data_IF_397817745535
#
_entry.id   IF_397817745535
#
_cell.length_a   1.000
_cell.length_b   1.000
_cell.length_c   1.000
_cell.angle_alpha   90.00
_cell.angle_beta   90.00
_cell.angle_gamma   90.00
#
_symmetry.space_group_name_H-M   'P 1'
#
loop_
_entity.id
_entity.type
_entity.pdbx_description
1 polymer ?
#
# COMPACT_ATOMS: atom_id res chain seq x y z
N UNK A 1 11.79 -9.90 6.45
CA UNK A 1 11.17 -9.34 7.61
C UNK A 1 11.00 -7.63 7.85
N UNK A 2 12.21 -6.79 7.49
CA UNK A 2 12.36 -5.48 7.70
C UNK A 2 10.86 -5.07 6.25
N UNK A 3 11.20 -5.94 5.15
CA UNK A 3 10.28 -4.70 4.13
C UNK A 3 8.76 -5.04 4.70
N UNK A 4 8.87 -6.03 5.27
CA UNK A 4 7.39 -6.71 5.59
C UNK A 4 7.06 -5.81 6.61
N UNK A 5 7.43 -5.22 7.84
CA UNK A 5 7.24 -4.24 8.55
C UNK A 5 7.10 -3.08 8.17
N UNK A 6 7.36 -2.87 7.22
CA UNK A 6 7.69 -1.26 6.46
C UNK A 6 6.33 -1.10 5.76
N UNK A 7 5.96 -2.02 5.08
CA UNK A 7 4.81 -2.50 3.92
C UNK A 7 3.55 -2.24 5.46
N UNK A 8 3.41 -3.41 6.29
CA UNK A 8 2.69 -3.05 7.51
C UNK A 8 2.60 -2.21 7.84
N UNK A 9 3.38 -1.06 8.36
CA UNK A 9 3.32 0.49 9.17
C UNK A 9 3.03 1.07 8.34
N UNK A 10 3.34 1.45 6.60
CA UNK A 10 2.62 2.04 5.78
C UNK A 10 1.03 1.69 5.35
N UNK A 11 0.74 0.38 5.40
CA UNK A 11 -0.76 0.51 4.86
C UNK A 11 -1.57 0.64 6.53
N UNK A 12 -1.54 0.14 7.68
CA UNK A 12 -1.79 0.84 8.79
C UNK A 12 -2.12 2.49 9.30
N UNK A 13 -0.67 3.36 8.56
CA UNK A 13 -0.88 4.56 9.14
C UNK A 13 -1.66 5.32 7.72
N UNK A 14 -1.08 5.01 6.72
CA UNK A 14 -2.31 5.66 5.48
C UNK A 14 -3.91 5.06 6.17
N UNK A 15 -4.35 4.16 6.40
CA UNK A 15 -5.87 3.67 6.57
C UNK A 15 -6.05 4.81 7.59
N UNK A 16 -5.60 4.40 9.01
CA UNK A 16 -5.62 5.31 10.25
C UNK A 16 -5.81 6.77 9.26
N UNK A 17 -5.32 7.72 9.01
CA UNK A 17 -4.87 9.05 8.63
C UNK A 17 -6.02 8.85 7.55
N UNK A 18 -6.03 8.32 6.83
CA UNK A 18 -7.53 8.67 5.51
C UNK A 18 -9.01 8.68 6.38
N UNK A 19 -8.71 7.60 7.86
CA UNK A 19 -10.15 7.68 8.48
C UNK A 19 -10.38 8.43 9.82
N UNK A 20 -8.98 9.18 9.53
CA UNK A 20 -9.22 10.03 10.45
C UNK A 20 -9.68 11.83 10.03
N UNK A 21 -9.13 11.85 8.28
CA UNK A 21 -9.37 13.17 7.28
C UNK A 21 -11.16 12.91 6.93
N UNK A 22 -11.34 11.53 7.07
CA UNK A 22 -12.83 10.84 6.02
C UNK A 22 -12.62 11.04 4.55
N UNK A 23 -11.47 11.51 4.33
CA UNK A 23 -11.10 11.20 2.32
C UNK A 23 -9.26 10.44 2.35
N UNK A 24 -8.99 9.74 1.29
CA UNK A 24 -8.03 9.31 1.08
C UNK A 24 -7.57 10.45 -0.14
N UNK A 25 -6.94 11.30 0.27
CA UNK A 25 -5.79 12.18 -0.78
C UNK A 25 -5.08 11.87 -1.06
N UNK A 26 -4.18 12.86 -1.82
CA UNK A 26 -3.35 12.42 -2.57
C UNK A 26 -1.93 12.56 -1.61
N UNK A 27 -2.29 13.79 -0.53
CA UNK A 27 -1.03 13.95 0.60
C UNK A 27 -0.81 12.58 1.34
N UNK A 28 -2.10 11.87 1.48
CA UNK A 28 -1.63 10.31 2.82
C UNK A 28 -1.23 9.63 1.43
N UNK A 29 -1.64 9.22 -0.12
CA UNK A 29 -0.72 8.35 -0.65
C UNK A 29 0.43 8.75 -0.93
N UNK A 30 1.23 10.05 -1.35
CA UNK A 30 2.54 10.45 -1.90
C UNK A 30 3.22 10.09 -0.32
N UNK A 31 3.07 10.05 1.04
CA UNK A 31 3.59 10.05 1.53
C UNK A 31 3.95 8.70 2.20
N UNK A 32 2.71 8.04 2.08
CA UNK A 32 2.84 6.50 2.11
C UNK A 32 3.25 5.94 0.45
N UNK A 33 3.75 5.90 -0.60
CA UNK A 33 4.37 5.76 -1.41
C UNK A 33 5.71 6.13 -0.83
N UNK A 34 6.36 7.56 -0.81
CA UNK A 34 7.37 8.18 -0.81
C UNK A 34 8.15 7.14 0.69
N UNK A 35 7.12 6.69 1.79
CA UNK A 35 7.53 5.69 2.89
C UNK A 35 7.77 4.45 2.23
N UNK A 36 7.37 3.88 1.66
CA UNK A 36 7.71 2.27 1.29
C UNK A 36 8.42 3.04 0.35
N UNK A 37 8.99 3.54 -0.80
CA UNK A 37 10.14 3.75 -1.14
C UNK A 37 11.60 3.99 -0.77
N UNK A 38 11.50 4.91 0.49
CA UNK A 38 12.60 5.21 1.37
C UNK A 38 13.39 3.71 2.07
N UNK A 39 12.43 3.28 2.90
CA UNK A 39 12.52 2.24 3.70
C UNK A 39 12.55 0.89 3.39
N UNK A 40 11.93 0.92 1.78
CA UNK A 40 12.50 -0.85 1.82
C UNK A 40 13.59 -1.10 1.08
N UNK A 41 14.14 -2.01 1.21
CA UNK A 41 15.15 -2.84 0.32
C UNK A 41 15.91 -2.01 -0.79
N UNK A 42 14.41 -2.28 -2.28
CA UNK A 42 14.49 -2.24 -3.11
C UNK A 42 14.26 -0.63 -3.37
N UNK A 43 15.23 0.12 -3.82
CA UNK A 43 15.30 1.33 -3.97
C UNK A 43 14.70 2.55 -4.99
N UNK A 44 14.70 1.33 -6.48
CA UNK A 44 14.16 2.24 -7.70
C UNK A 44 12.82 1.30 -8.27
N UNK A 45 11.98 1.14 -6.95
CA UNK A 45 10.86 0.36 -7.34
C UNK A 45 9.56 1.84 -7.57
N UNK A 46 8.79 1.80 -8.59
CA UNK A 46 7.72 2.71 -8.69
C UNK A 46 6.55 1.95 -7.65
N UNK A 47 5.69 3.15 -6.98
CA UNK A 47 4.55 2.65 -6.18
C UNK A 47 3.32 2.88 -7.12
N UNK A 48 2.78 1.98 -7.78
CA UNK A 48 1.55 2.80 -8.43
C UNK A 48 0.25 2.46 -7.07
N UNK A 49 -0.70 3.26 -7.39
CA UNK A 49 -2.46 3.48 -6.74
C UNK A 49 -2.90 2.71 -7.78
N UNK A 50 -3.97 1.67 -6.96
CA UNK A 50 -4.90 0.89 -7.61
C UNK A 50 -5.82 1.29 -6.85
N UNK A 51 -6.96 1.51 -7.64
CA UNK A 51 -8.36 1.82 -6.73
C UNK A 51 -8.82 0.47 -6.37
N UNK A 52 -9.54 0.44 -5.23
CA UNK A 52 -10.25 -0.43 -4.78
C UNK A 52 -11.65 -0.85 -4.81
N UNK A 53 -11.91 -0.94 -5.95
CA UNK A 53 -13.76 -1.55 -6.38
C UNK A 53 -14.15 -2.51 -6.04
N UNK A 54 -13.49 -3.47 -5.07
CA UNK A 54 -13.70 -4.96 -5.00
C UNK A 54 -12.57 -5.37 -4.13
N UNK A 55 -13.16 -6.04 -2.92
CA UNK A 55 -12.91 -6.78 -1.47
C UNK A 55 -11.43 -7.40 -1.56
N UNK A 56 -11.13 -7.92 -2.64
CA UNK A 56 -9.82 -8.85 -3.61
C UNK A 56 -8.53 -7.92 -3.59
N UNK A 57 -7.14 -8.19 -3.65
CA UNK A 57 -6.48 -8.01 -4.26
C UNK A 57 -6.04 -7.70 -5.49
N UNK A 58 -5.86 -6.55 -6.75
CA UNK A 58 -5.72 -6.42 -7.23
C UNK A 58 -5.07 -7.68 -8.35
N UNK A 59 -5.37 -7.30 -9.50
CA UNK A 59 -4.13 -8.80 -9.96
C UNK A 59 -2.83 -8.16 -10.34
N UNK A 60 -3.10 -6.37 -10.51
CA UNK A 60 -2.34 -5.39 -10.56
C UNK A 60 -0.88 -5.52 -9.64
N UNK A 61 -1.13 -6.65 -8.32
CA UNK A 61 -0.12 -6.85 -7.86
C UNK A 61 1.14 -7.60 -8.48
N UNK A 62 0.67 -7.89 -9.56
CA UNK A 62 2.18 -8.65 -10.49
C UNK A 62 2.38 -7.81 -11.34
N UNK A 63 2.42 -6.12 -11.68
CA UNK A 63 2.68 -5.46 -12.57
C UNK A 63 4.10 -5.50 -12.76
N UNK A 64 5.00 -6.46 -11.90
CA UNK A 64 6.48 -6.74 -12.02
C UNK A 64 7.48 -6.32 -11.44
N UNK A 65 8.35 -7.10 -11.54
CA UNK A 65 9.90 -7.06 -10.47
C UNK A 65 9.92 -6.06 -10.17
N UNK A 66 9.79 -4.50 -10.64
CA UNK A 66 10.24 -3.21 -9.82
C UNK A 66 8.93 -2.36 -9.50
N UNK A 67 7.63 -3.16 -9.50
CA UNK A 67 6.91 -2.10 -8.80
C UNK A 67 5.80 -2.60 -8.09
N UNK A 68 5.98 -1.84 -6.98
CA UNK A 68 4.82 -1.53 -5.86
C UNK A 68 3.57 -1.31 -6.28
N UNK A 69 2.62 -2.09 -5.29
CA UNK A 69 0.95 -1.20 -5.56
C UNK A 69 -0.02 -0.80 -4.18
N UNK A 70 0.22 0.56 -4.02
CA UNK A 70 -0.72 0.76 -3.20
C UNK A 70 -2.30 0.60 -3.39
N UNK A 71 -2.86 -0.43 -3.12
CA UNK A 71 -4.44 -0.66 -3.41
C UNK A 71 -5.12 -0.13 -2.12
N UNK A 72 -6.01 1.33 -2.45
CA UNK A 72 -7.22 1.90 -1.75
C UNK A 72 -8.03 2.38 -2.59
N UNK A 73 -9.26 3.29 -1.75
CA UNK A 73 -9.81 3.93 -2.59
C UNK A 73 -9.59 4.97 -3.31
N UNK A 74 -10.34 5.14 -4.52
CA UNK A 74 -9.94 6.15 -5.83
C UNK A 74 -9.83 7.63 -5.01
N UNK A 75 -8.49 7.94 -5.12
CA UNK A 75 -7.92 8.82 -4.82
C UNK A 75 -9.22 10.32 -4.84
N UNK A 76 -8.83 11.13 -3.58
CA UNK A 76 -10.27 11.97 -3.10
C UNK A 76 -11.61 11.77 -2.88
N UNK A 77 -11.67 10.67 -2.92
CA UNK A 77 -13.33 10.15 -2.34
C UNK A 77 -13.33 10.36 -1.05
N UNK A 78 -14.11 11.35 -0.39
CA UNK A 78 -14.75 11.30 0.96
C UNK A 78 -15.44 9.96 1.33
N UNK A 79 -15.12 9.83 2.62
CA UNK A 79 -16.00 8.86 3.17
C UNK A 79 -16.96 9.42 4.43
N UNK A 80 -18.22 8.84 4.62
CA UNK A 80 -18.98 8.66 5.12
C UNK A 80 -18.65 8.75 6.83
N UNK A 81 -19.24 9.09 7.96
CA UNK A 81 -19.39 8.61 9.00
C UNK A 81 -19.62 6.57 9.55
N UNK A 82 -18.28 6.09 9.78
CA UNK A 82 -18.51 4.55 9.78
C UNK A 82 -18.25 3.79 9.24
N UNK A 83 -17.89 4.58 7.81
CA UNK A 83 -17.87 3.74 6.69
C UNK A 83 -15.98 3.55 7.21
N UNK A 84 -15.89 1.69 6.47
CA UNK A 84 -14.34 1.15 6.90
C UNK A 84 -13.61 1.64 5.32
N UNK A 85 -12.53 1.72 5.50
CA UNK A 85 -11.41 2.61 4.58
C UNK A 85 -10.28 1.04 4.80
N UNK A 86 -10.44 0.62 3.68
CA UNK A 86 -9.33 -0.67 3.96
C UNK A 86 -8.13 -0.20 2.65
N UNK A 87 -6.89 -0.01 3.34
CA UNK A 87 -5.59 0.27 2.03
C UNK A 87 -4.70 -1.48 2.44
N UNK A 88 -4.15 -1.32 1.36
CA UNK A 88 -3.38 -2.25 0.91
C UNK A 88 -1.71 -1.94 0.30
N UNK A 89 -0.78 -2.18 0.63
CA UNK A 89 0.47 -2.22 -0.05
C UNK A 89 0.68 -3.86 -0.55
N UNK A 90 1.23 -4.11 -1.81
CA UNK A 90 2.13 -5.08 -2.44
C UNK A 90 3.29 -4.29 -2.71
N UNK A 91 4.26 -5.35 -2.19
CA UNK A 91 5.65 -5.13 -2.44
C UNK A 91 6.03 -6.71 -3.27
N UNK A 92 7.19 -6.21 -3.81
CA UNK A 92 7.62 -7.47 -4.76
C UNK A 92 9.28 -7.80 -4.31
N UNK A 93 9.51 -8.55 -3.95
CA UNK A 93 10.73 -9.15 -3.56
C UNK A 93 11.10 -10.36 -4.22
N UNK A 94 12.11 -9.52 -4.94
CA UNK A 94 13.03 -10.21 -6.00
C UNK A 94 14.47 -11.01 -5.14
N UNK A 95 14.48 -12.07 -5.63
CA UNK A 95 15.34 -13.22 -4.68
C UNK A 95 15.96 -13.94 -5.77
N UNK A 96 17.26 -14.17 -5.85
CA UNK A 96 17.98 -14.80 -7.09
C UNK A 96 18.33 -16.65 -6.23
N UNK A 97 17.54 -17.14 -6.57
CA UNK A 97 17.48 -18.99 -6.34
C UNK A 97 18.62 -19.47 -7.34
N UNK A 98 19.74 -20.03 -7.07
CA UNK A 98 21.15 -21.38 -7.92
C UNK A 98 20.32 -22.18 -7.34
N UNK A 99 20.03 -22.85 -8.37
CA UNK A 99 19.38 -24.34 -8.98
C UNK A 99 20.89 -24.77 -9.48
N UNK A 100 20.83 -25.81 -8.90
CA UNK A 100 22.13 -26.91 -9.86
C UNK A 100 21.17 -28.22 -10.13
N UNK A 101 20.96 -27.48 -11.62
CA UNK A 101 20.20 -29.30 -12.22
C UNK A 101 21.27 -30.50 -12.46
N UNK A 102 21.01 -31.75 -12.08
CA UNK A 102 21.59 -32.73 -12.01
C UNK A 102 22.28 -32.84 -13.28
N UNK A 103 22.10 -32.26 -14.48
CA UNK A 103 23.30 -32.23 -15.80
C UNK A 103 23.92 -30.99 -15.46
N UNK A 104 24.47 -30.40 -14.59
CA UNK A 104 25.21 -29.22 -15.20
C UNK A 104 25.03 -28.02 -15.59
N UNK A 105 24.54 -27.56 -15.72
CA UNK A 105 23.64 -26.50 -16.54
C UNK A 105 23.37 -25.55 -14.79
N UNK A 106 24.07 -24.45 -14.85
CA UNK A 106 23.58 -23.01 -13.76
C UNK A 106 22.74 -22.49 -14.89
N UNK A 107 20.81 -22.38 -14.36
CA UNK A 107 20.03 -22.10 -14.67
C UNK A 107 19.77 -20.69 -13.52
N UNK A 108 19.70 -19.82 -13.61
CA UNK A 108 19.49 -18.06 -12.85
C UNK A 108 17.87 -18.21 -13.14
N UNK A 109 17.25 -18.59 -12.34
CA UNK A 109 15.84 -18.19 -12.37
C UNK A 109 15.12 -17.35 -11.82
N UNK A 110 14.71 -16.05 -11.79
CA UNK A 110 14.14 -14.95 -11.18
C UNK A 110 13.17 -15.27 -10.87
N UNK A 111 12.62 -15.43 -9.26
CA UNK A 111 12.02 -15.47 -8.80
C UNK A 111 11.22 -14.28 -8.09
N UNK A 112 10.07 -14.27 -8.69
CA UNK A 112 9.27 -13.13 -7.96
C UNK A 112 8.30 -13.66 -6.78
N UNK A 113 8.66 -13.32 -5.32
CA UNK A 113 7.43 -13.35 -4.24
C UNK A 113 6.80 -11.85 -3.66
N UNK A 114 5.74 -12.08 -3.77
CA UNK A 114 5.16 -10.68 -3.59
C UNK A 114 4.54 -10.47 -2.29
N UNK A 115 4.96 -9.65 -1.12
CA UNK A 115 4.65 -9.28 0.16
C UNK A 115 3.01 -8.72 -0.15
N UNK A 116 2.37 -9.00 0.74
CA UNK A 116 0.90 -7.83 1.06
C UNK A 116 0.57 -7.81 2.20
N UNK A 117 0.39 -6.50 2.84
CA UNK A 117 -0.34 -5.71 3.68
C UNK A 117 -1.22 -5.44 3.55
N UNK A 118 -2.62 -5.56 4.52
CA UNK A 118 -3.69 -4.96 4.50
C UNK A 118 -3.90 -4.34 5.95
N UNK A 119 -4.71 -2.96 5.92
CA UNK A 119 -5.32 -2.78 7.35
C UNK A 119 -6.46 -1.60 6.79
N UNK A 120 -7.58 -1.69 7.99
CA UNK A 120 -8.85 -1.56 7.40
C UNK A 120 -8.68 -0.51 8.80
N UNK A 121 -9.76 0.87 8.65
CA UNK A 121 -9.71 1.86 9.85
C UNK A 121 -11.39 2.20 9.81
N UNK A 122 -11.75 2.55 10.79
CA UNK A 122 -13.14 3.10 10.51
C UNK A 122 -13.38 4.71 10.44
N UNK A 123 -14.15 5.52 9.27
CA UNK A 123 -14.41 7.08 9.34
C UNK A 123 -14.48 7.34 10.56
N UNK A 124 -13.75 8.39 11.32
CA UNK A 124 -14.59 9.10 12.08
C UNK A 124 -15.03 10.58 11.85
N UNK A 125 -16.10 11.13 12.23
CA UNK A 125 -16.61 11.90 12.08
C UNK A 125 -15.65 13.46 11.89
N UNK A 126 -15.61 13.94 10.83
CA UNK A 126 -15.00 15.20 10.75
C UNK A 126 -15.98 16.23 11.33
N UNK A 127 -15.64 16.58 12.96
CA UNK A 127 -16.08 17.49 13.57
C UNK A 127 -15.37 18.73 12.88
N UNK A 128 -16.28 19.50 12.10
CA UNK A 128 -16.19 21.25 11.77
C UNK A 128 -16.33 21.32 13.07
N UNK A 129 -15.26 23.00 13.76
CA UNK A 129 -15.30 23.49 14.56
C UNK A 129 -16.34 24.36 13.82
N UNK A 130 -17.51 24.22 15.37
CA UNK A 130 -18.88 25.39 14.77
C UNK A 130 -18.45 26.51 14.46
N UNK A 131 -19.37 26.95 13.34
CA UNK A 131 -19.18 28.56 12.90
C UNK A 131 -19.54 29.05 14.10
N UNK A 132 -18.94 29.96 14.71
CA UNK A 132 -19.87 31.04 14.93
C UNK A 132 -19.84 30.48 17.10
N UNK A 133 -18.67 30.90 17.75
CA UNK A 133 -19.37 31.63 18.91
C UNK A 133 -19.47 33.22 18.00
N UNK A 134 -20.55 33.78 18.43
CA UNK A 134 -20.85 35.39 18.27
C UNK A 134 -22.45 35.19 18.69
N UNK A 135 -22.91 35.92 19.31
CA UNK A 135 -24.58 36.03 19.63
C UNK A 135 -24.44 36.38 21.74
#
# INVERSE_FOLDING_TARGET
MYDFATINYAASSMAVEAARKGCFDQDVYSRGASYVQEWTSSKDIEVYHAPNQSAWWPADCQQGAGSGVIWAPELNTAFQQGEIITIGVCYPIQFKLLYMEQLGHWIIKDNHLYLKAKASALSEPFLVPAPGGDG
#
